data_IF_148079258505
#
_entry.id   IF_148079258505
#
_cell.length_a   1.000
_cell.length_b   1.000
_cell.length_c   1.000
_cell.angle_alpha   90.00
_cell.angle_beta   90.00
_cell.angle_gamma   90.00
#
_symmetry.space_group_name_H-M   'P 1'
#
loop_
_entity.id
_entity.type
_entity.pdbx_description
1 polymer ?
#
# COMPACT_ATOMS: atom_id res chain seq x y z
N UNK A 1 -21.63 -6.74 16.77
CA UNK A 1 -20.67 -7.08 15.78
C UNK A 1 -20.13 -5.93 15.84
N UNK A 2 -18.52 -5.94 16.10
CA UNK A 2 -17.92 -4.68 15.89
C UNK A 2 -17.26 -4.60 14.95
N UNK A 3 -17.44 -2.88 14.11
CA UNK A 3 -16.98 -3.12 12.38
C UNK A 3 -16.17 -2.37 12.58
N UNK A 4 -14.66 -2.40 12.49
CA UNK A 4 -13.88 -1.43 12.31
C UNK A 4 -13.27 -0.54 10.86
N UNK A 5 -13.72 0.73 11.11
CA UNK A 5 -13.91 0.97 9.76
C UNK A 5 -12.14 1.57 8.87
N UNK A 6 -11.80 1.26 7.94
CA UNK A 6 -10.58 1.03 7.02
C UNK A 6 -9.57 2.56 7.89
N UNK A 7 -8.75 2.40 8.66
CA UNK A 7 -7.95 3.14 9.06
C UNK A 7 -6.31 2.80 8.45
N UNK A 8 -5.46 3.90 7.25
CA UNK A 8 -4.58 4.01 6.46
C UNK A 8 -3.24 4.97 6.93
N UNK A 9 -2.08 4.12 7.79
CA UNK A 9 -1.58 4.87 8.29
C UNK A 9 0.19 4.53 7.19
N UNK A 10 0.46 5.55 6.94
CA UNK A 10 1.98 5.44 5.92
C UNK A 10 2.99 6.51 6.65
N UNK A 11 3.79 5.62 7.28
CA UNK A 11 5.04 6.27 8.06
C UNK A 11 5.95 7.41 6.80
N UNK A 12 5.79 7.00 5.86
CA UNK A 12 6.74 8.18 4.80
C UNK A 12 6.06 8.56 3.82
N UNK A 13 5.37 9.34 3.68
CA UNK A 13 3.83 9.85 2.57
C UNK A 13 4.77 10.39 1.64
N UNK A 14 5.94 10.74 1.07
CA UNK A 14 7.19 11.56 0.33
C UNK A 14 8.40 10.28 0.56
N UNK A 15 8.42 9.60 -0.65
CA UNK A 15 9.75 8.96 -0.80
C UNK A 15 10.72 9.15 -2.19
N UNK A 16 11.50 9.72 -1.80
CA UNK A 16 12.41 10.33 -2.83
C UNK A 16 13.46 9.21 -3.09
N UNK A 17 14.06 9.49 -4.34
CA UNK A 17 14.63 8.37 -4.91
C UNK A 17 15.70 8.88 -5.99
N UNK A 18 17.32 8.64 -6.03
CA UNK A 18 17.97 8.86 -7.60
C UNK A 18 17.03 8.07 -8.38
N UNK A 19 17.27 8.52 -9.54
CA UNK A 19 16.68 8.27 -11.13
C UNK A 19 17.73 6.90 -10.95
N UNK A 20 16.84 5.48 -10.69
CA UNK A 20 17.62 4.22 -11.08
C UNK A 20 17.84 3.49 -9.87
N UNK A 21 17.23 3.86 -8.64
CA UNK A 21 17.32 3.01 -7.53
C UNK A 21 15.63 2.86 -7.07
N UNK A 22 15.89 1.55 -6.22
CA UNK A 22 14.54 0.84 -5.90
C UNK A 22 14.16 1.76 -5.30
N UNK A 23 12.67 1.65 -4.67
CA UNK A 23 11.91 2.53 -3.72
C UNK A 23 11.29 1.67 -2.96
N UNK A 24 11.28 1.41 -1.47
CA UNK A 24 10.35 0.58 -0.65
C UNK A 24 8.95 1.88 -0.12
N UNK A 25 8.11 1.47 -0.72
CA UNK A 25 6.85 2.37 -0.18
C UNK A 25 6.24 1.37 1.28
N UNK A 26 5.49 1.02 2.12
CA UNK A 26 5.55 0.99 3.47
C UNK A 26 3.85 1.62 3.35
N UNK A 27 2.47 0.88 4.51
CA UNK A 27 2.00 1.55 4.93
C UNK A 27 1.07 0.35 5.80
N UNK A 28 0.76 0.98 6.98
CA UNK A 28 -0.20 -0.32 7.95
C UNK A 28 -1.65 0.16 7.45
N UNK A 29 -2.89 -0.88 7.57
CA UNK A 29 -3.73 -0.50 7.97
C UNK A 29 -4.36 -1.31 8.65
N UNK A 30 -5.91 -0.91 9.21
CA UNK A 30 -6.69 -1.68 10.27
C UNK A 30 -8.10 -1.27 9.88
N UNK A 31 -8.54 -2.51 9.56
CA UNK A 31 -10.28 -3.01 9.15
C UNK A 31 -10.65 -4.21 9.67
N UNK A 32 -12.06 -3.99 10.03
CA UNK A 32 -12.84 -4.97 10.70
C UNK A 32 -14.62 -4.94 9.71
N UNK A 33 -14.76 -6.25 8.80
CA UNK A 33 -13.98 -7.15 8.50
C UNK A 33 -13.09 -6.46 7.72
N UNK A 34 -12.12 -7.44 6.89
CA UNK A 34 -10.82 -7.46 6.24
C UNK A 34 -11.06 -6.60 5.37
N UNK A 35 -10.41 -5.71 4.78
CA UNK A 35 -10.98 -4.69 3.41
C UNK A 35 -9.60 -5.05 2.54
N UNK A 36 -9.74 -4.72 1.19
CA UNK A 36 -9.06 -4.90 0.27
C UNK A 36 -8.20 -4.09 -0.02
N UNK A 37 -6.92 -3.52 -0.11
CA UNK A 37 -6.07 -2.79 -0.25
C UNK A 37 -5.29 -2.79 -1.57
N UNK A 38 -5.21 -1.74 -2.33
CA UNK A 38 -4.33 -1.91 -3.47
C UNK A 38 -3.48 -0.37 -3.42
N UNK A 39 -2.64 -0.54 -4.40
CA UNK A 39 -1.94 0.43 -4.71
C UNK A 39 -2.70 1.60 -6.16
N UNK A 40 -2.52 2.33 -5.84
CA UNK A 40 -3.30 3.63 -6.84
C UNK A 40 -1.94 4.63 -7.67
N UNK A 41 -1.34 4.83 -8.94
CA UNK A 41 -0.17 5.57 -9.05
C UNK A 41 -1.10 6.21 -10.24
N UNK A 42 -1.14 7.72 -9.84
CA UNK A 42 -2.11 8.17 -11.84
C UNK A 42 -3.56 8.27 -11.94
N UNK A 43 -4.50 7.53 -10.75
CA UNK A 43 -5.84 7.14 -11.36
C UNK A 43 -5.38 5.65 -11.53
N UNK A 44 -4.76 5.04 -11.84
CA UNK A 44 -4.57 3.77 -12.65
C UNK A 44 -3.80 2.82 -11.48
N UNK A 45 -4.38 1.71 -10.88
CA UNK A 45 -4.18 0.57 -10.18
C UNK A 45 -3.36 0.16 -10.51
N UNK A 46 -2.30 0.06 -9.51
CA UNK A 46 -0.88 -0.75 -9.33
C UNK A 46 -0.77 -2.59 -9.46
N UNK A 47 -0.94 -3.22 -10.45
CA UNK A 47 -0.49 -4.26 -10.50
C UNK A 47 0.70 -4.99 -10.12
N UNK A 48 1.03 -6.62 -9.59
CA UNK A 48 2.04 -6.48 -9.39
C UNK A 48 2.73 -6.80 -11.15
N UNK A 49 3.88 -6.60 -11.22
CA UNK A 49 4.84 -6.79 -12.75
C UNK A 49 6.05 -7.08 -11.95
N UNK A 50 6.96 -6.51 -13.44
CA UNK A 50 8.32 -7.27 -13.05
C UNK A 50 8.62 -5.46 -12.79
N UNK A 51 8.07 -4.67 -12.37
CA UNK A 51 8.35 -2.94 -12.04
C UNK A 51 8.07 -2.84 -10.47
N UNK A 52 6.77 -3.87 -10.57
CA UNK A 52 6.32 -3.17 -9.27
C UNK A 52 6.23 -4.60 -8.42
N UNK A 53 6.56 -4.36 -7.17
CA UNK A 53 6.54 -5.87 -6.22
C UNK A 53 5.59 -5.18 -5.23
N UNK A 54 4.59 -6.17 -4.78
CA UNK A 54 3.85 -6.07 -3.85
C UNK A 54 3.69 -7.24 -2.92
N UNK A 55 3.69 -7.25 -1.57
CA UNK A 55 3.72 -8.20 -0.43
C UNK A 55 2.62 -7.47 0.67
N UNK A 56 1.65 -8.40 0.73
CA UNK A 56 0.63 -7.92 2.27
C UNK A 56 1.25 -8.91 2.97
N UNK A 57 1.17 -8.45 4.30
CA UNK A 57 1.50 -9.23 5.50
C UNK A 57 0.14 -8.69 6.38
N UNK A 58 -0.30 -10.08 6.95
CA UNK A 58 -1.09 -9.88 8.20
C UNK A 58 -0.73 -10.07 9.43
N UNK A 59 -0.84 -9.40 10.01
CA UNK A 59 -0.28 -9.37 11.16
C UNK A 59 -1.18 -10.01 12.28
N UNK A 60 -2.49 -9.79 12.73
CA UNK A 60 -4.00 -10.34 13.11
C UNK A 60 -4.94 -10.08 12.05
N UNK A 61 -5.94 -10.83 12.46
CA UNK A 61 -7.13 -10.36 12.14
C UNK A 61 -7.95 -8.95 11.61
N UNK A 62 -7.28 -8.20 12.35
CA UNK A 62 -7.57 -6.45 11.99
C UNK A 62 -6.57 -6.09 11.22
N UNK A 63 -5.29 -6.06 11.62
CA UNK A 63 -4.22 -5.18 11.08
C UNK A 63 -3.37 -5.61 9.96
N UNK A 64 -3.31 -5.43 8.44
CA UNK A 64 -2.26 -5.90 7.47
C UNK A 64 -1.51 -4.56 7.40
N UNK A 65 -0.31 -5.09 7.44
CA UNK A 65 1.11 -4.32 6.69
C UNK A 65 0.64 -4.72 5.19
N UNK A 66 1.08 -3.40 4.71
CA UNK A 66 1.05 -3.61 3.08
C UNK A 66 2.67 -2.76 2.74
N UNK A 67 3.15 -3.50 1.97
CA UNK A 67 4.68 -3.22 1.29
C UNK A 67 4.48 -3.14 0.24
N UNK A 68 5.45 -2.22 -0.44
CA UNK A 68 5.54 -2.44 -2.12
C UNK A 68 6.88 -1.50 -1.80
N UNK A 69 7.55 -2.97 -3.09
CA UNK A 69 8.89 -2.17 -3.54
C UNK A 69 8.59 -2.00 -4.91
N UNK A 70 8.88 -0.52 -5.35
CA UNK A 70 8.79 0.00 -6.91
C UNK A 70 10.57 0.16 -7.33
N UNK A 71 10.56 -0.36 -8.23
CA UNK A 71 11.78 -0.33 -9.15
C UNK A 71 11.48 0.55 -10.08
N UNK A 72 12.40 2.31 -10.07
CA UNK A 72 12.04 3.43 -10.84
C UNK A 72 10.58 3.72 -10.41
N UNK A 73 10.38 4.98 -9.32
CA UNK A 73 9.56 6.02 -9.32
C UNK A 73 9.80 6.95 -9.89
N UNK A 74 8.84 7.80 -10.26
CA UNK A 74 8.74 8.84 -10.94
C UNK A 74 7.26 9.15 -10.45
N UNK A 75 6.70 9.57 -8.81
CA UNK A 75 5.40 10.65 -8.52
C UNK A 75 4.74 10.04 -8.06
N UNK A 76 4.16 10.23 -6.70
CA UNK A 76 2.53 10.29 -6.15
C UNK A 76 1.97 9.08 -6.00
N UNK A 77 2.74 7.77 -5.70
CA UNK A 77 1.74 6.49 -5.44
C UNK A 77 0.65 6.97 -3.91
N UNK A 78 -0.46 6.11 -4.11
CA UNK A 78 -1.25 6.70 -3.05
C UNK A 78 -1.94 5.15 -3.37
N UNK A 79 -2.31 4.80 -1.87
CA UNK A 79 -2.81 3.69 -1.47
C UNK A 79 -4.56 3.95 -1.34
N UNK A 80 -5.48 3.00 -1.71
CA UNK A 80 -6.66 3.08 -1.41
C UNK A 80 -7.63 1.43 -0.83
N UNK A 81 -8.31 1.82 -0.33
CA UNK A 81 -8.68 0.53 0.73
C UNK A 81 -10.20 0.35 0.29
N UNK A 82 -11.06 -0.64 -0.03
CA UNK A 82 -12.28 -0.79 0.19
C UNK A 82 -13.14 -1.59 1.21
N UNK A 83 -14.06 -1.53 1.98
CA UNK A 83 -14.51 -2.03 2.91
C UNK A 83 -15.80 -2.07 2.46
N UNK A 84 -16.58 -3.48 2.22
CA UNK A 84 -17.63 -3.82 1.76
C UNK A 84 -18.69 -4.13 2.86
#
# INVERSE_FOLDING_TARGET
MISVPPMIWVPNQLVGAPPGTDVTIECNTEAYPKAISYWVYDSNMILPTSKYSNEMKYRDRLKVKFKSEVRKVLENIRKRTYSG
#
